data_IF_624928341079
#
_entry.id   IF_624928341079
#
_cell.length_a   1.000
_cell.length_b   1.000
_cell.length_c   1.000
_cell.angle_alpha   90.00
_cell.angle_beta   90.00
_cell.angle_gamma   90.00
#
_symmetry.space_group_name_H-M   'P 1'
#
loop_
_entity.id
_entity.type
_entity.pdbx_description
1 polymer ?
#
# COMPACT_ATOMS: atom_id res chain seq x y z
N UNK A 1 7.01 -1.11 -13.49
CA UNK A 1 5.59 -0.61 -13.12
C UNK A 1 5.74 0.55 -12.30
N UNK A 2 5.15 1.66 -12.10
CA UNK A 2 4.75 2.56 -11.69
C UNK A 2 3.29 2.82 -11.22
N UNK A 3 2.82 3.07 -10.15
CA UNK A 3 1.15 3.50 -9.82
C UNK A 3 1.67 4.93 -9.86
N UNK A 4 -0.02 5.85 -10.31
CA UNK A 4 0.35 7.53 -10.22
C UNK A 4 -0.80 7.41 -8.66
N UNK A 5 -0.30 8.57 -8.20
CA UNK A 5 -0.54 9.08 -6.46
C UNK A 5 -1.55 9.91 -6.74
N UNK A 6 -2.71 10.23 -5.87
CA UNK A 6 -3.35 10.93 -5.45
C UNK A 6 -3.41 12.34 -5.35
N UNK A 7 -2.43 13.03 -5.35
CA UNK A 7 -2.19 14.34 -4.92
C UNK A 7 -1.82 15.20 -6.51
N UNK A 8 -2.00 16.04 -6.25
CA UNK A 8 -1.75 17.11 -7.20
C UNK A 8 0.16 17.22 -7.57
N UNK A 9 1.04 16.88 -8.38
CA UNK A 9 2.37 18.14 -9.00
C UNK A 9 1.92 18.77 -9.63
N UNK A 10 2.10 20.21 -9.48
CA UNK A 10 2.16 21.40 -9.65
C UNK A 10 0.85 21.80 -10.63
N UNK A 11 -0.03 21.39 -9.67
CA UNK A 11 -1.30 21.84 -10.24
C UNK A 11 -2.35 20.67 -10.56
N UNK A 12 -1.76 19.96 -11.44
CA UNK A 12 -2.63 18.63 -11.97
C UNK A 12 -2.51 17.30 -11.52
N UNK A 13 -4.00 16.85 -10.75
CA UNK A 13 -3.74 15.04 -10.29
C UNK A 13 -2.72 14.19 -11.08
N UNK A 14 -2.13 13.63 -9.47
CA UNK A 14 -1.03 12.35 -10.46
C UNK A 14 -1.72 11.85 -11.88
N UNK A 15 -2.64 11.56 -11.69
CA UNK A 15 -2.60 10.90 -12.98
C UNK A 15 -2.73 10.97 -14.11
N UNK A 16 -2.65 12.47 -14.01
CA UNK A 16 -2.92 13.27 -15.14
C UNK A 16 -1.18 13.97 -15.60
N UNK A 17 -0.33 13.45 -14.94
CA UNK A 17 0.98 13.79 -14.96
C UNK A 17 2.12 13.23 -16.32
N UNK A 18 1.74 14.19 -16.81
CA UNK A 18 2.54 14.38 -18.30
C UNK A 18 4.09 13.32 -18.12
N UNK A 19 5.06 13.58 -16.89
CA UNK A 19 6.01 13.30 -17.03
C UNK A 19 6.04 11.73 -16.93
N UNK A 20 4.78 10.98 -16.44
CA UNK A 20 4.96 9.27 -16.77
C UNK A 20 5.39 9.46 -18.05
N UNK A 21 4.62 9.87 -19.22
CA UNK A 21 5.02 9.21 -20.59
C UNK A 21 5.93 10.24 -20.60
N UNK A 22 6.79 11.32 -20.56
CA UNK A 22 7.82 12.22 -21.38
C UNK A 22 9.05 11.58 -20.37
N UNK A 23 9.28 11.26 -19.09
CA UNK A 23 10.59 10.71 -18.45
C UNK A 23 10.00 9.48 -18.25
N UNK A 24 9.46 8.77 -17.21
CA UNK A 24 9.07 7.33 -17.09
C UNK A 24 9.53 6.93 -18.60
N UNK A 25 8.79 6.71 -19.29
CA UNK A 25 8.61 5.85 -20.47
C UNK A 25 9.33 6.28 -21.22
N UNK A 26 9.60 7.71 -21.81
CA UNK A 26 10.38 7.58 -23.05
C UNK A 26 11.92 7.75 -22.66
N UNK A 27 12.32 8.29 -21.59
CA UNK A 27 13.59 7.97 -20.92
C UNK A 27 13.77 7.15 -20.26
N UNK A 28 13.57 7.00 -19.25
CA UNK A 28 13.86 5.66 -18.41
C UNK A 28 13.24 3.91 -18.83
N UNK A 29 12.51 4.30 -20.32
CA UNK A 29 12.12 3.11 -20.81
C UNK A 29 10.74 2.05 -19.44
N UNK A 30 10.29 2.85 -18.87
CA UNK A 30 8.83 2.35 -17.88
C UNK A 30 8.32 1.69 -19.11
N UNK A 31 7.83 0.52 -18.69
CA UNK A 31 6.65 0.12 -19.46
C UNK A 31 5.17 -0.15 -19.29
N UNK A 32 5.19 0.07 -18.04
CA UNK A 32 3.84 -0.05 -17.66
C UNK A 32 3.39 0.83 -16.36
N UNK A 33 2.10 1.83 -16.68
CA UNK A 33 1.97 3.16 -15.78
C UNK A 33 0.31 2.62 -15.30
N UNK A 34 0.13 2.76 -13.47
CA UNK A 34 -1.51 2.28 -13.39
C UNK A 34 -2.11 3.67 -12.53
N UNK A 35 -2.82 3.82 -12.79
CA UNK A 35 -3.62 4.92 -11.67
C UNK A 35 -3.94 4.07 -10.49
N UNK A 36 -4.06 4.58 -9.37
CA UNK A 36 -3.94 4.33 -7.80
C UNK A 36 -5.51 4.19 -8.20
N UNK A 37 -6.09 3.09 -7.36
CA UNK A 37 -7.55 2.50 -6.45
C UNK A 37 -8.50 4.07 -6.76
N UNK A 38 -9.47 3.87 -7.72
CA UNK A 38 -10.32 5.41 -7.38
C UNK A 38 -9.61 7.07 -7.61
N UNK A 39 -8.51 6.65 -8.62
CA UNK A 39 -7.69 7.67 -8.79
C UNK A 39 -8.33 8.48 -9.88
N UNK A 40 -9.10 7.93 -10.99
CA UNK A 40 -9.63 8.42 -11.77
C UNK A 40 -10.93 9.37 -11.19
N UNK A 41 -11.49 8.41 -11.16
CA UNK A 41 -12.64 9.44 -10.20
C UNK A 41 -12.50 10.62 -9.24
N UNK A 42 -12.03 10.50 -8.77
CA UNK A 42 -11.51 11.65 -7.43
C UNK A 42 -11.04 12.97 -8.30
N UNK A 43 -10.47 12.88 -10.13
CA UNK A 43 -10.21 13.72 -11.01
C UNK A 43 -11.20 14.71 -10.88
N UNK A 44 -12.75 14.18 -11.24
CA UNK A 44 -13.55 14.80 -11.14
C UNK A 44 -14.59 14.98 -9.92
N UNK A 45 -14.21 14.39 -9.07
CA UNK A 45 -15.35 14.20 -7.97
C UNK A 45 -14.59 14.92 -6.22
N UNK A 46 -13.26 15.09 -6.37
CA UNK A 46 -12.46 15.45 -5.34
C UNK A 46 -11.51 16.89 -5.74
N UNK A 47 -10.68 16.50 -7.07
CA UNK A 47 -10.15 17.61 -7.74
C UNK A 47 -10.79 18.50 -8.20
N UNK A 48 -12.28 18.19 -8.69
CA UNK A 48 -12.78 19.16 -9.34
C UNK A 48 -12.14 19.57 -10.94
N UNK A 49 -11.44 18.48 -10.92
CA UNK A 49 -10.25 19.12 -12.86
C UNK A 49 -10.52 18.74 -13.74
N UNK A 50 -11.18 18.24 -13.82
CA UNK A 50 -12.47 17.63 -15.32
C UNK A 50 -13.91 17.15 -14.79
N UNK A 51 -14.85 17.79 -15.73
CA UNK A 51 -16.50 17.67 -15.43
C UNK A 51 -16.73 15.97 -15.65
N UNK A 52 -16.02 15.70 -16.68
CA UNK A 52 -16.34 14.21 -16.94
C UNK A 52 -15.12 13.42 -16.94
N UNK A 53 -15.65 11.87 -16.93
CA UNK A 53 -14.84 10.89 -16.63
C UNK A 53 -14.33 10.90 -17.84
N UNK A 54 -14.98 10.31 -19.13
CA UNK A 54 -14.28 10.87 -20.37
C UNK A 54 -13.16 11.32 -20.77
N UNK A 55 -12.97 13.18 -20.06
CA UNK A 55 -12.00 13.90 -20.20
C UNK A 55 -10.63 13.31 -19.38
N UNK A 56 -10.93 12.70 -18.42
CA UNK A 56 -10.05 12.12 -17.36
C UNK A 56 -9.45 10.68 -17.90
N UNK A 57 -9.98 9.92 -18.38
CA UNK A 57 -9.47 8.89 -18.86
C UNK A 57 -8.72 8.74 -20.70
N UNK A 58 -8.99 9.80 -21.02
CA UNK A 58 -8.24 10.27 -22.42
C UNK A 58 -7.04 11.09 -21.54
N UNK A 59 -7.25 12.11 -20.89
CA UNK A 59 -5.68 12.79 -20.61
C UNK A 59 -4.67 11.79 -19.66
N UNK A 60 -5.71 11.07 -19.00
CA UNK A 60 -4.47 9.75 -18.56
C UNK A 60 -3.66 8.91 -18.90
N UNK A 61 -4.42 8.56 -20.20
CA UNK A 61 -3.89 7.42 -21.37
C UNK A 61 -3.04 8.63 -21.87
N UNK A 62 -3.13 9.94 -22.68
CA UNK A 62 -2.17 10.69 -22.93
C UNK A 62 -0.42 10.83 -22.25
N UNK A 63 -1.24 11.09 -20.74
CA UNK A 63 -0.41 11.01 -20.01
C UNK A 63 0.56 10.04 -19.76
N UNK A 64 0.28 8.96 -20.41
CA UNK A 64 1.24 7.67 -20.03
C UNK A 64 0.59 6.71 -19.04
N UNK A 65 -0.62 6.59 -18.62
CA UNK A 65 -1.42 5.80 -17.86
C UNK A 65 -2.03 4.69 -18.48
N UNK A 66 -1.55 3.40 -18.54
CA UNK A 66 -1.95 2.21 -19.08
C UNK A 66 -3.51 1.55 -18.44
N UNK A 67 -3.37 1.73 -17.23
CA UNK A 67 -4.43 1.11 -16.82
C UNK A 67 -5.09 1.87 -15.65
N UNK A 68 -6.63 1.58 -15.08
CA UNK A 68 -6.83 2.38 -14.51
C UNK A 68 -7.17 1.10 -13.05
N UNK A 69 -7.22 1.83 -11.97
CA UNK A 69 -7.85 0.76 -10.76
C UNK A 69 -8.92 1.08 -9.96
N UNK A 70 -9.77 1.60 -10.91
CA UNK A 70 -11.11 2.31 -10.57
C UNK A 70 -12.37 1.41 -10.70
N UNK A 71 -13.29 1.80 -10.55
CA UNK A 71 -15.06 0.67 -11.02
C UNK A 71 -14.57 0.44 -12.91
N UNK A 72 -14.82 -1.00 -12.45
CA UNK A 72 -14.54 -1.11 -14.13
C UNK A 72 -15.81 -0.87 -15.04
N UNK A 73 -16.61 -0.51 -14.88
CA UNK A 73 -18.34 0.02 -15.59
C UNK A 73 -17.96 1.17 -15.33
N UNK A 74 -17.39 2.11 -14.79
CA UNK A 74 -17.22 3.26 -15.32
C UNK A 74 -15.99 3.67 -15.94
N UNK A 75 -14.81 3.21 -15.87
CA UNK A 75 -14.01 2.90 -16.91
C UNK A 75 -14.24 2.70 -18.00
N UNK A 76 -15.05 1.55 -18.28
CA UNK A 76 -15.30 1.48 -19.74
C UNK A 76 -16.50 1.97 -20.45
N UNK A 77 -17.52 2.59 -19.83
CA UNK A 77 -18.52 3.49 -20.23
C UNK A 77 -17.02 5.06 -20.29
N UNK A 78 -16.37 5.58 -19.02
CA UNK A 78 -15.59 6.66 -19.78
C UNK A 78 -14.69 6.51 -20.94
N UNK A 79 -14.14 5.18 -21.44
CA UNK A 79 -13.16 5.24 -22.71
C UNK A 79 -14.25 5.19 -23.77
N UNK A 80 -15.62 4.13 -23.80
CA UNK A 80 -16.27 4.32 -25.00
C UNK A 80 -16.99 6.15 -25.12
N UNK A 81 -17.32 6.60 -24.02
CA UNK A 81 -17.60 8.38 -24.33
C UNK A 81 -16.44 9.29 -25.16
N UNK A 82 -15.61 8.50 -24.17
CA UNK A 82 -13.74 9.37 -24.85
C UNK A 82 -13.78 9.08 -26.32
N UNK A 83 -13.78 8.23 -26.46
CA UNK A 83 -13.69 7.42 -28.20
C UNK A 83 -14.66 8.28 -28.55
N UNK A 84 -15.93 8.27 -28.48
CA UNK A 84 -16.91 9.03 -29.14
C UNK A 84 -17.18 10.28 -29.48
N UNK A 85 -16.52 11.00 -27.93
CA UNK A 85 -16.13 12.44 -28.20
C UNK A 85 -14.93 12.59 -28.94
N UNK A 86 -14.45 11.64 -29.71
CA UNK A 86 -12.93 11.41 -30.49
C UNK A 86 -11.90 12.87 -29.30
N UNK A 87 -11.65 12.55 -28.00
CA UNK A 87 -10.46 12.87 -27.00
C UNK A 87 -9.39 11.63 -26.81
N UNK A 88 -9.50 10.45 -27.48
CA UNK A 88 -8.95 9.51 -27.81
C UNK A 88 -9.15 8.73 -28.98
N UNK A 89 -7.72 8.02 -29.55
CA UNK A 89 -8.02 7.31 -30.26
C UNK A 89 -7.98 5.91 -30.14
N UNK A 90 -7.98 4.85 -31.33
CA UNK A 90 -7.79 3.30 -30.77
C UNK A 90 -5.99 3.30 -30.52
N UNK A 91 -5.16 3.84 -31.52
CA UNK A 91 -4.35 3.76 -31.46
C UNK A 91 -3.68 3.98 -30.10
N UNK A 92 -3.93 4.95 -29.79
CA UNK A 92 -3.68 5.22 -27.88
C UNK A 92 -4.47 4.22 -27.03
N UNK A 93 -5.73 4.10 -27.06
CA UNK A 93 -5.98 2.69 -26.42
C UNK A 93 -4.89 1.56 -26.30
N UNK A 94 -4.91 0.82 -27.89
CA UNK A 94 -3.88 0.00 -28.37
C UNK A 94 -2.73 -0.06 -27.50
N UNK A 95 -2.19 0.63 -27.74
CA UNK A 95 -0.84 1.02 -27.12
C UNK A 95 -0.64 0.55 -25.51
N UNK A 96 -2.19 1.51 -24.43
CA UNK A 96 -2.37 1.41 -23.23
C UNK A 96 -2.53 -0.18 -23.10
N UNK A 97 -3.11 -0.69 -23.91
CA UNK A 97 -3.70 -2.10 -23.90
C UNK A 97 -2.00 -3.14 -24.10
N UNK A 98 -1.33 -2.77 -24.85
CA UNK A 98 0.26 -3.62 -25.33
C UNK A 98 0.75 -3.57 -24.13
N UNK A 99 0.69 -2.29 -23.57
CA UNK A 99 1.78 -2.19 -21.76
C UNK A 99 1.25 -3.12 -20.87
N UNK A 100 -0.08 -3.32 -21.00
CA UNK A 100 -0.63 -4.41 -19.95
C UNK A 100 -0.70 -5.90 -20.04
N UNK A 101 -0.79 -6.18 -21.52
CA UNK A 101 -0.94 -7.34 -21.59
C UNK A 101 0.61 -7.66 -21.15
N UNK A 102 1.76 -6.58 -22.41
CA UNK A 102 3.34 -7.04 -22.34
C UNK A 102 3.63 -7.45 -20.14
N UNK A 103 3.21 -6.62 -19.52
CA UNK A 103 3.14 -7.15 -18.24
C UNK A 103 2.56 -8.37 -17.67
N UNK A 104 1.65 -8.66 -18.32
CA UNK A 104 0.81 -9.69 -18.09
C UNK A 104 1.53 -10.96 -18.44
N UNK A 105 1.91 -10.86 -19.90
CA UNK A 105 2.85 -11.86 -20.53
C UNK A 105 3.93 -12.69 -19.62
N UNK A 106 4.81 -11.06 -19.05
CA UNK A 106 5.91 -11.26 -18.58
C UNK A 106 5.84 -11.92 -17.62
N UNK A 107 4.51 -11.80 -16.68
CA UNK A 107 4.18 -12.79 -14.99
C UNK A 107 3.24 -13.90 -15.52
N UNK A 108 3.72 -14.44 -16.66
CA UNK A 108 3.06 -15.86 -16.69
C UNK A 108 1.88 -15.82 -16.63
N UNK A 109 0.67 -15.23 -16.40
CA UNK A 109 -0.43 -15.22 -16.80
C UNK A 109 -1.42 -16.01 -17.13
N UNK A 110 -0.70 -16.29 -18.68
CA UNK A 110 -1.62 -16.70 -19.20
C UNK A 110 -0.69 -18.12 -20.49
N UNK A 111 0.96 -18.10 -19.11
CA UNK A 111 0.99 -19.60 -19.28
C UNK A 111 0.66 -20.43 -18.65
N UNK A 112 0.75 -21.67 -19.37
CA UNK A 112 0.70 -23.02 -18.97
C UNK A 112 0.53 -23.18 -17.52
N UNK A 113 0.08 -24.16 -16.93
CA UNK A 113 0.21 -24.13 -15.28
C UNK A 113 1.54 -24.70 -14.69
N UNK A 114 1.98 -25.25 -15.44
CA UNK A 114 3.44 -25.89 -15.29
C UNK A 114 4.73 -25.70 -15.73
N UNK A 115 4.53 -24.10 -16.66
CA UNK A 115 5.36 -23.50 -16.87
C UNK A 115 5.61 -22.21 -15.92
N UNK A 116 4.99 -21.76 -15.03
CA UNK A 116 5.36 -20.82 -14.07
C UNK A 116 5.80 -21.47 -12.78
N UNK A 117 6.89 -20.97 -12.47
CA UNK A 117 7.63 -21.27 -11.23
C UNK A 117 6.85 -20.84 -9.97
N UNK A 118 6.10 -19.95 -10.26
CA UNK A 118 5.11 -19.64 -8.67
C UNK A 118 3.87 -19.69 -8.56
N UNK A 119 3.32 -21.14 -9.70
CA UNK A 119 2.42 -21.48 -9.54
C UNK A 119 2.49 -23.16 -8.50
N UNK A 120 3.65 -23.15 -7.54
CA UNK A 120 4.12 -23.96 -6.88
C UNK A 120 4.04 -22.89 -5.65
N UNK A 121 3.68 -22.26 -5.27
CA UNK A 121 3.35 -21.72 -3.69
C UNK A 121 2.15 -21.83 -3.13
N UNK A 122 1.96 -22.29 -2.40
CA UNK A 122 0.81 -22.59 -1.62
C UNK A 122 -0.26 -22.17 -0.73
N UNK A 123 -1.06 -22.60 0.03
CA UNK A 123 -1.40 -21.64 1.33
C UNK A 123 -0.19 -21.98 2.49
N UNK A 124 0.15 -23.37 2.45
CA UNK A 124 1.01 -23.86 3.21
C UNK A 124 2.66 -22.89 3.36
N UNK A 125 3.04 -22.42 2.19
CA UNK A 125 3.87 -21.58 2.26
C UNK A 125 3.71 -19.63 2.86
N UNK A 126 2.45 -19.74 3.32
CA UNK A 126 1.75 -18.18 3.91
C UNK A 126 1.74 -18.43 5.09
N UNK A 127 2.80 -17.23 5.82
CA UNK A 127 3.31 -17.23 6.94
C UNK A 127 4.20 -18.68 8.15
N UNK A 128 4.80 -19.00 7.04
CA UNK A 128 5.72 -20.13 7.30
C UNK A 128 6.98 -20.21 8.36
N UNK A 129 7.45 -20.60 9.33
CA UNK A 129 8.42 -20.26 10.27
C UNK A 129 9.75 -19.48 9.42
N UNK A 130 9.81 -19.70 8.26
CA UNK A 130 11.17 -18.75 7.32
C UNK A 130 10.66 -17.66 7.51
N UNK A 131 9.17 -17.16 6.86
CA UNK A 131 8.87 -16.12 6.63
C UNK A 131 8.33 -14.94 8.18
N UNK A 132 8.24 -15.99 8.86
CA UNK A 132 8.20 -15.51 10.51
C UNK A 132 9.44 -15.27 11.25
N UNK A 133 10.80 -15.57 10.37
CA UNK A 133 11.76 -15.02 11.04
C UNK A 133 12.57 -14.38 9.97
N UNK A 134 11.96 -13.97 9.05
CA UNK A 134 12.27 -12.99 8.29
C UNK A 134 11.36 -11.75 8.75
N UNK A 135 10.45 -11.39 9.26
CA UNK A 135 9.75 -10.57 9.62
C UNK A 135 10.25 -10.11 10.82
N UNK A 136 10.66 -10.84 11.77
CA UNK A 136 11.73 -10.46 13.32
C UNK A 136 12.38 -9.91 12.76
N UNK A 137 13.25 -10.49 11.70
CA UNK A 137 14.85 -9.70 11.56
C UNK A 137 14.61 -8.37 10.79
N UNK A 138 13.66 -8.34 9.90
CA UNK A 138 13.33 -6.87 9.18
C UNK A 138 13.15 -5.62 10.61
N UNK A 139 12.42 -6.11 11.57
CA UNK A 139 11.65 -5.31 12.81
C UNK A 139 12.62 -5.48 13.28
N UNK A 140 13.76 -6.01 13.42
CA UNK A 140 15.07 -5.74 14.39
C UNK A 140 15.80 -4.71 13.92
N UNK A 141 15.79 -4.84 12.68
CA UNK A 141 17.00 -3.87 11.77
C UNK A 141 16.28 -2.54 11.91
N UNK A 142 14.74 -2.37 11.49
CA UNK A 142 14.08 -1.61 11.57
C UNK A 142 14.48 -0.42 12.89
N UNK A 143 14.33 -0.78 14.13
CA UNK A 143 14.52 -0.25 15.18
C UNK A 143 15.35 0.65 15.12
N UNK A 144 15.78 2.07 15.31
CA UNK A 144 16.59 2.88 15.29
C UNK A 144 16.75 3.28 17.28
N UNK A 145 18.07 3.39 17.39
CA UNK A 145 18.59 3.64 18.91
C UNK A 145 18.39 5.45 18.95
N UNK A 146 17.81 5.88 19.05
CA UNK A 146 18.00 7.86 19.00
C UNK A 146 18.78 8.01 20.22
N UNK A 147 18.59 7.95 21.29
CA UNK A 147 19.25 8.09 22.47
C UNK A 147 19.60 6.75 23.49
N UNK A 148 20.55 6.64 23.96
CA UNK A 148 21.14 5.26 25.06
C UNK A 148 21.83 6.00 26.26
N UNK A 149 21.05 7.26 26.84
CA UNK A 149 21.96 7.74 28.16
C UNK A 149 22.49 6.72 29.24
N UNK A 150 23.50 6.48 30.11
CA UNK A 150 23.96 5.69 30.83
C UNK A 150 23.97 4.01 30.42
N UNK A 151 24.39 3.67 29.17
CA UNK A 151 23.75 2.55 29.02
C UNK A 151 22.42 1.80 29.25
N UNK A 152 21.85 2.45 29.47
CA UNK A 152 20.41 1.48 30.15
C UNK A 152 19.48 0.92 28.69
N UNK A 153 19.72 0.67 27.81
CA UNK A 153 19.47 -0.58 26.47
C UNK A 153 21.09 -1.14 26.17
N UNK A 154 20.80 -2.28 26.11
CA UNK A 154 19.76 -3.11 26.37
C UNK A 154 19.56 -3.87 27.20
N UNK A 155 18.31 -3.91 28.07
CA UNK A 155 17.65 -4.72 29.02
C UNK A 155 18.20 -5.95 29.22
N UNK A 156 18.46 -6.76 30.39
CA UNK A 156 19.40 -7.96 30.38
C UNK A 156 18.14 -8.47 31.09
N UNK A 157 17.66 -9.59 31.22
CA UNK A 157 17.21 -10.75 32.02
C UNK A 157 17.45 -10.73 33.21
N UNK A 158 18.72 -10.61 33.53
CA UNK A 158 19.18 -10.55 34.41
C UNK A 158 19.38 -9.36 35.72
N UNK A 159 19.77 -8.26 35.11
CA UNK A 159 19.56 -6.75 35.56
C UNK A 159 18.27 -6.12 35.61
N UNK A 160 16.86 -6.57 35.55
CA UNK A 160 16.11 -6.31 35.70
C UNK A 160 15.65 -6.74 37.24
N UNK A 161 15.55 -5.89 37.90
CA UNK A 161 15.64 -6.45 39.45
C UNK A 161 14.47 -6.12 40.05
N UNK A 162 13.73 -4.75 38.97
CA UNK A 162 12.68 -3.95 39.10
C UNK A 162 11.35 -4.53 38.66
N UNK A 163 10.14 -3.93 39.11
CA UNK A 163 8.73 -3.75 38.36
C UNK A 163 9.23 -3.24 36.96
N UNK A 164 8.87 -3.91 35.60
CA UNK A 164 9.00 -3.00 34.39
C UNK A 164 7.30 -2.56 34.44
N UNK A 165 7.36 -1.08 34.18
CA UNK A 165 6.19 -0.60 33.63
C UNK A 165 5.73 -0.64 32.20
N UNK A 166 4.65 -1.15 31.77
CA UNK A 166 4.69 -0.58 30.36
C UNK A 166 3.50 0.57 30.00
N UNK A 167 4.06 1.90 29.81
CA UNK A 167 3.16 3.04 29.85
C UNK A 167 2.95 3.46 28.51
N UNK A 168 1.57 3.41 27.56
CA UNK A 168 1.17 4.36 26.92
C UNK A 168 -0.07 3.55 26.84
N UNK A 169 -1.39 4.30 25.40
CA UNK A 169 -2.56 3.79 25.07
C UNK A 169 -2.24 2.68 24.16
N UNK A 170 -0.94 2.49 23.58
CA UNK A 170 -0.82 1.14 22.25
C UNK A 170 0.16 0.38 23.09
N UNK A 171 0.50 0.08 24.21
CA UNK A 171 1.25 -0.86 25.01
C UNK A 171 0.15 -2.30 24.82
N UNK A 172 -0.81 -2.52 24.91
CA UNK A 172 -1.32 -3.85 25.03
C UNK A 172 -2.76 -3.83 24.19
N UNK A 173 -2.54 -3.04 23.34
CA UNK A 173 -3.28 -2.59 21.36
C UNK A 173 -2.27 -3.22 20.36
N UNK A 174 -3.05 -4.36 19.56
CA UNK A 174 -2.63 -4.05 17.72
C UNK A 174 -3.50 -3.28 17.28
N UNK A 175 -3.01 -3.00 16.23
CA UNK A 175 -4.21 -2.29 15.04
C UNK A 175 -4.13 -2.77 13.83
N UNK A 176 -5.05 -3.29 13.34
CA UNK A 176 -5.60 -3.61 11.59
C UNK A 176 -4.95 -2.34 10.81
N UNK A 177 -4.21 -2.31 9.98
CA UNK A 177 -4.42 -1.17 9.04
C UNK A 177 -5.44 -1.60 8.17
N UNK A 178 -4.94 -0.73 7.14
CA UNK A 178 -6.00 -0.83 5.46
C UNK A 178 -5.67 -1.68 5.27
N UNK A 179 -4.29 -2.17 4.73
CA UNK A 179 -3.47 -2.90 4.15
C UNK A 179 -3.24 -4.33 4.64
N UNK A 180 -3.63 -4.37 5.77
CA UNK A 180 -3.54 -5.87 6.57
C UNK A 180 -4.40 -6.59 6.30
N UNK A 181 -4.34 -8.34 6.35
CA UNK A 181 -5.67 -8.89 5.84
C UNK A 181 -5.79 -9.28 7.73
N UNK A 182 -6.60 -10.32 7.76
CA UNK A 182 -7.27 -10.89 8.68
C UNK A 182 -5.83 -11.87 9.63
N UNK A 183 -4.86 -11.28 10.29
CA UNK A 183 -3.80 -12.29 10.87
C UNK A 183 -4.23 -13.21 11.81
N UNK A 184 -3.52 -14.55 11.57
CA UNK A 184 -3.98 -15.97 12.24
C UNK A 184 -3.63 -15.68 13.59
N UNK A 185 -2.68 -15.14 14.15
CA UNK A 185 -2.88 -14.32 15.68
C UNK A 185 -2.32 -13.16 15.77
N UNK A 186 -2.71 -12.53 16.71
CA UNK A 186 -1.93 -10.85 17.28
C UNK A 186 -0.84 -11.15 18.25
N UNK A 187 0.19 -10.43 18.47
CA UNK A 187 0.79 -10.35 19.64
C UNK A 187 0.92 -8.91 19.81
N UNK A 188 0.65 -8.29 20.87
CA UNK A 188 0.61 -6.95 21.60
C UNK A 188 2.28 -6.61 22.22
N UNK A 189 2.93 -5.66 22.22
CA UNK A 189 4.13 -5.17 22.96
C UNK A 189 4.23 -6.18 24.54
N UNK A 190 3.19 -5.54 25.00
CA UNK A 190 3.00 -6.17 26.54
C UNK A 190 3.08 -7.83 26.80
N UNK A 191 1.95 -8.65 25.76
CA UNK A 191 2.35 -10.22 25.37
C UNK A 191 3.72 -10.40 25.04
N UNK A 192 4.44 -10.24 23.94
CA UNK A 192 5.57 -10.17 23.87
C UNK A 192 6.38 -10.07 25.08
N UNK A 193 7.00 -8.89 25.85
CA UNK A 193 7.72 -8.72 26.87
C UNK A 193 7.46 -9.70 27.89
N UNK A 194 5.98 -10.04 28.31
CA UNK A 194 5.67 -10.91 29.61
C UNK A 194 6.36 -12.52 29.10
N UNK A 195 6.21 -12.63 27.56
CA UNK A 195 6.74 -14.19 27.18
C UNK A 195 8.61 -14.08 27.79
N UNK A 196 9.03 -12.73 27.02
CA UNK A 196 10.47 -12.71 27.78
C UNK A 196 10.95 -12.98 29.04
N UNK A 197 9.81 -12.36 29.67
CA UNK A 197 10.49 -11.85 30.74
C UNK A 197 9.80 -13.33 31.85
N UNK A 198 9.06 -13.52 31.72
CA UNK A 198 8.53 -15.02 31.95
C UNK A 198 7.46 -14.56 33.52
N UNK A 199 6.83 -13.08 33.34
CA UNK A 199 6.39 -12.47 34.53
C UNK A 199 5.09 -11.48 33.84
N UNK A 200 4.10 -11.09 34.29
CA UNK A 200 3.33 -10.15 34.30
C UNK A 200 4.24 -9.10 34.04
N UNK A 201 3.45 -7.77 33.65
CA UNK A 201 3.88 -6.73 33.43
C UNK A 201 2.68 -5.92 34.13
N UNK A 202 3.24 -4.80 34.50
CA UNK A 202 2.12 -3.87 34.80
C UNK A 202 2.17 -2.83 33.40
N UNK A 203 0.48 -2.29 33.54
CA UNK A 203 0.37 -1.66 32.37
C UNK A 203 -0.11 -0.16 32.40
N UNK A 204 -0.39 0.63 31.63
CA UNK A 204 -0.99 1.99 32.25
C UNK A 204 -1.20 2.66 31.40
N UNK A 205 -2.11 3.24 30.81
CA UNK A 205 -2.64 4.16 29.48
C UNK A 205 -1.87 5.39 29.60
N UNK A 206 -1.58 6.26 30.57
CA UNK A 206 -0.96 7.24 30.46
C UNK A 206 -1.58 8.00 30.23
N UNK A 207 -2.41 8.07 29.19
CA UNK A 207 -3.38 9.48 28.29
C UNK A 207 -4.54 9.14 28.28
N UNK A 208 -5.45 9.73 27.78
CA UNK A 208 -7.04 9.45 27.61
C UNK A 208 -6.95 9.44 25.94
N UNK A 209 -7.47 7.77 25.40
CA UNK A 209 -7.35 7.72 24.49
C UNK A 209 -8.82 8.57 23.86
N UNK A 210 -8.32 9.33 22.48
CA UNK A 210 -9.16 10.12 21.82
C UNK A 210 -9.97 9.47 20.79
N UNK A 211 -10.63 8.58 20.42
CA UNK A 211 -10.88 7.64 19.50
C UNK A 211 -12.40 8.12 18.73
N UNK A 212 -11.72 8.60 17.75
CA UNK A 212 -13.03 9.31 16.58
C UNK A 212 -12.97 8.16 15.61
N UNK A 213 -14.82 8.10 15.46
CA UNK A 213 -15.52 7.10 14.79
C UNK A 213 -15.22 7.52 13.62
N UNK A 214 -14.77 6.62 12.42
CA UNK A 214 -14.51 6.95 10.80
C UNK A 214 -15.71 5.81 10.70
N UNK A 215 -16.90 6.19 10.19
CA UNK A 215 -17.77 4.73 9.70
C UNK A 215 -18.20 4.02 10.70
N UNK A 216 -17.66 3.21 11.20
CA UNK A 216 -17.86 1.65 11.36
C UNK A 216 -16.28 1.63 12.10
N UNK A 217 -15.55 2.14 11.68
CA UNK A 217 -14.18 1.94 12.49
C UNK A 217 -13.90 2.71 13.28
N UNK A 218 -12.77 2.76 14.45
CA UNK A 218 -11.91 3.23 15.49
C UNK A 218 -11.05 3.90 15.16
N UNK A 219 -10.23 5.18 14.63
CA UNK A 219 -9.24 5.52 14.08
C UNK A 219 -8.94 6.18 15.11
N UNK A 220 -7.66 5.61 16.28
CA UNK A 220 -6.77 6.40 17.14
C UNK A 220 -5.89 7.53 16.72
N UNK A 221 -6.17 8.57 17.03
CA UNK A 221 -5.35 9.98 16.68
C UNK A 221 -4.48 9.88 17.97
N UNK A 222 -3.51 9.31 18.31
CA UNK A 222 -2.01 9.57 19.19
C UNK A 222 -1.61 10.96 18.65
#
# INVERSE_FOLDING_TARGET
AVMTAYNRINGAPGILNREVRDILKNQYGLKHAVGDGGAMELVAGFHHYYGLHAETIANAIKAGVDAMSDNPEIVEQAAREAYEMKLISLDEIDEALRNVFRTKLRLGIYDAENCNPYNKVTEADLNCAAHQEVCRQISRESIVLLKNENYTLPLRKEDVSAEIALIGPLADVWYQDWYGGTPPYTVTLRQGMEKILGEEIVTADGLDRVAFRYGDRYVAIG
#
